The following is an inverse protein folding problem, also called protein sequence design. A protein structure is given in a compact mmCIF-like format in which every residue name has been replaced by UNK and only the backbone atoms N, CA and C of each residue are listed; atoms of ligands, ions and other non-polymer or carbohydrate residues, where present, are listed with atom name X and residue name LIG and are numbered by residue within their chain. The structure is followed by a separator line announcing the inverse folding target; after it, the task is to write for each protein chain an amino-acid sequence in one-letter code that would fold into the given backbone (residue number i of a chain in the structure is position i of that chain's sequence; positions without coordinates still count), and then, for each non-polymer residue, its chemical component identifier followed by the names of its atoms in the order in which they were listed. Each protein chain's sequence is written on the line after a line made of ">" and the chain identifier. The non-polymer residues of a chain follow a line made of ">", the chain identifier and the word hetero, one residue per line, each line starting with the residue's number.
data_IF_611956472599
#
_entry.id   IF_611956472599
#
_cell.length_a   1.000
_cell.length_b   1.000
_cell.length_c   1.000
_cell.angle_alpha   90.00
_cell.angle_beta   90.00
_cell.angle_gamma   90.00
#
_symmetry.space_group_name_H-M   'P 1'
#
loop_
_entity.id
_entity.type
_entity.pdbx_description
1 polymer ?
#
# COMPACT_ATOMS: atom_id res chain seq x y z
N UNK A 1 -14.89 -32.50 -54.80
CA UNK A 1 -15.15 -31.56 -53.84
C UNK A 1 -15.87 -31.30 -52.87
N UNK A 2 -16.64 -32.64 -52.30
CA UNK A 2 -18.08 -32.33 -50.68
C UNK A 2 -17.40 -32.96 -50.48
N UNK A 3 -16.13 -33.60 -49.91
CA UNK A 3 -15.87 -35.07 -48.47
C UNK A 3 -14.78 -33.54 -47.49
N UNK A 4 -14.50 -32.93 -48.52
CA UNK A 4 -12.99 -31.80 -48.07
C UNK A 4 -13.42 -30.80 -47.06
N UNK A 5 -14.73 -30.58 -47.52
CA UNK A 5 -15.72 -29.64 -46.74
C UNK A 5 -16.22 -30.03 -45.56
N UNK A 6 -16.83 -31.07 -45.33
CA UNK A 6 -17.34 -31.90 -44.51
C UNK A 6 -16.13 -32.37 -43.55
N UNK A 7 -14.96 -32.55 -44.06
CA UNK A 7 -13.95 -32.62 -43.13
C UNK A 7 -13.49 -31.80 -42.02
N UNK A 8 -13.47 -30.58 -43.03
CA UNK A 8 -12.93 -29.32 -42.73
C UNK A 8 -13.98 -28.77 -41.20
N UNK A 9 -15.57 -28.67 -41.98
CA UNK A 9 -16.07 -28.86 -40.44
C UNK A 9 -16.21 -29.61 -39.22
N UNK A 10 -15.62 -30.63 -39.55
CA UNK A 10 -15.62 -31.66 -38.36
C UNK A 10 -14.51 -31.32 -37.35
N UNK A 11 -13.30 -30.55 -38.06
CA UNK A 11 -12.48 -30.35 -37.51
C UNK A 11 -12.90 -29.13 -36.62
N UNK A 12 -13.30 -28.20 -37.34
CA UNK A 12 -13.81 -26.91 -36.87
C UNK A 12 -14.65 -27.13 -35.60
N UNK A 13 -15.43 -28.37 -35.66
CA UNK A 13 -16.43 -28.58 -34.45
C UNK A 13 -15.53 -29.08 -33.29
N UNK A 14 -14.51 -30.26 -33.74
CA UNK A 14 -14.23 -30.69 -32.62
C UNK A 14 -12.83 -29.50 -32.21
N UNK A 15 -12.51 -28.45 -32.87
CA UNK A 15 -11.87 -27.83 -32.19
C UNK A 15 -12.24 -26.81 -31.24
N UNK A 16 -13.91 -26.13 -31.68
CA UNK A 16 -14.86 -25.33 -30.74
C UNK A 16 -14.54 -26.29 -29.66
N UNK A 17 -15.05 -27.32 -29.56
CA UNK A 17 -15.70 -27.93 -28.29
C UNK A 17 -13.89 -28.41 -27.32
N UNK A 18 -13.17 -28.16 -27.80
CA UNK A 18 -11.77 -28.42 -27.02
C UNK A 18 -11.01 -27.19 -26.61
N UNK A 19 -11.51 -26.12 -27.38
CA UNK A 19 -11.51 -25.04 -26.41
C UNK A 19 -12.47 -24.46 -25.70
N UNK A 20 -13.89 -25.24 -25.77
CA UNK A 20 -14.89 -24.88 -24.61
C UNK A 20 -14.45 -25.75 -23.71
N UNK A 21 -14.21 -27.09 -23.89
CA UNK A 21 -14.45 -27.94 -22.48
C UNK A 21 -12.39 -27.78 -21.86
N UNK A 22 -11.80 -26.59 -22.69
CA UNK A 22 -10.79 -26.32 -21.81
C UNK A 22 -10.89 -25.05 -21.02
N UNK A 23 -11.46 -24.42 -21.89
CA UNK A 23 -11.99 -22.95 -20.59
C UNK A 23 -12.91 -23.42 -19.75
N UNK A 24 -13.71 -24.53 -19.53
CA UNK A 24 -14.64 -24.95 -18.80
C UNK A 24 -13.85 -26.03 -17.48
N UNK A 25 -12.40 -26.57 -17.61
CA UNK A 25 -12.05 -27.16 -16.53
C UNK A 25 -10.68 -26.37 -16.19
N UNK A 26 -10.80 -25.10 -16.98
CA UNK A 26 -9.61 -23.84 -15.96
C UNK A 26 -10.64 -23.41 -15.34
N UNK A 27 -12.35 -23.30 -15.68
CA UNK A 27 -12.95 -21.95 -14.63
C UNK A 27 -13.25 -23.22 -13.55
N UNK A 28 -13.12 -24.58 -13.43
CA UNK A 28 -13.65 -25.43 -12.71
C UNK A 28 -12.18 -25.42 -11.31
N UNK A 29 -10.82 -25.38 -12.17
CA UNK A 29 -9.65 -25.56 -11.14
C UNK A 29 -9.62 -24.14 -10.63
N UNK A 30 -9.93 -22.71 -11.45
CA UNK A 30 -10.13 -21.29 -10.68
C UNK A 30 -11.31 -21.87 -9.42
N UNK A 31 -12.40 -22.49 -9.54
CA UNK A 31 -13.24 -22.36 -8.73
C UNK A 31 -12.67 -23.18 -7.75
N UNK A 32 -12.13 -24.10 -7.20
CA UNK A 32 -11.49 -25.28 -6.43
C UNK A 32 -10.59 -24.23 -6.06
N UNK A 33 -9.79 -23.34 -6.71
CA UNK A 33 -8.69 -22.68 -6.07
C UNK A 33 -9.47 -21.66 -5.09
N UNK A 34 -10.26 -20.95 -5.39
CA UNK A 34 -11.02 -20.33 -4.96
C UNK A 34 -11.66 -20.40 -3.42
N UNK A 35 -12.38 -21.59 -3.65
CA UNK A 35 -13.42 -22.18 -3.05
C UNK A 35 -12.56 -22.94 -1.72
N UNK A 36 -11.05 -23.19 -1.89
CA UNK A 36 -10.07 -23.94 -0.78
C UNK A 36 -9.49 -22.49 -0.23
N UNK A 37 -9.17 -20.95 -1.03
CA UNK A 37 -8.98 -20.16 -0.20
C UNK A 37 -9.88 -19.62 0.77
N UNK A 38 -11.23 -20.11 0.46
CA UNK A 38 -12.69 -19.58 0.72
C UNK A 38 -12.86 -20.15 2.80
N UNK A 39 -12.31 -21.56 2.79
CA UNK A 39 -12.43 -22.41 3.60
C UNK A 39 -10.83 -22.01 4.75
N UNK A 40 -10.28 -21.42 4.11
CA UNK A 40 -9.27 -20.96 5.09
C UNK A 40 -9.23 -19.53 5.78
N UNK A 41 -9.72 -18.48 4.38
CA UNK A 41 -9.90 -17.35 5.17
C UNK A 41 -11.19 -17.44 6.33
N UNK A 42 -12.39 -18.08 6.13
CA UNK A 42 -13.31 -18.13 7.04
C UNK A 42 -12.71 -18.70 8.19
N UNK A 43 -11.68 -19.59 8.28
CA UNK A 43 -11.66 -20.44 9.75
C UNK A 43 -10.74 -19.20 10.41
N UNK A 44 -9.96 -18.35 9.75
CA UNK A 44 -9.15 -17.31 10.20
C UNK A 44 -9.54 -16.63 10.45
N UNK A 45 -10.79 -15.48 10.03
CA UNK A 45 -11.83 -14.68 10.43
C UNK A 45 -11.81 -15.27 11.66
N UNK A 46 -12.68 -16.61 12.38
CA UNK A 46 -12.60 -16.58 13.90
C UNK A 46 -11.45 -16.35 14.43
N UNK A 47 -10.55 -16.93 14.52
CA UNK A 47 -9.45 -16.86 15.35
C UNK A 47 -8.85 -15.35 15.27
N UNK A 48 -8.74 -14.65 14.45
CA UNK A 48 -8.48 -12.72 14.46
C UNK A 48 -9.96 -12.22 15.21
N UNK A 49 -10.66 -12.47 14.69
CA UNK A 49 -11.86 -12.12 15.59
C UNK A 49 -11.89 -12.46 17.20
N UNK A 50 -11.21 -13.92 17.52
CA UNK A 50 -10.95 -13.68 19.15
C UNK A 50 -9.72 -12.89 19.78
N UNK A 51 -8.81 -13.00 18.75
CA UNK A 51 -7.58 -11.81 18.70
C UNK A 51 -7.83 -10.35 18.75
N UNK A 52 -8.70 -10.01 18.08
CA UNK A 52 -9.48 -8.30 17.99
C UNK A 52 -10.09 -8.65 19.67
N UNK A 53 -11.08 -9.34 19.69
CA UNK A 53 -11.53 -9.31 21.60
C UNK A 53 -10.80 -9.38 22.38
N UNK A 54 -9.48 -10.32 22.44
CA UNK A 54 -8.49 -10.59 23.43
C UNK A 54 -8.06 -9.19 23.27
N UNK A 55 -7.51 -8.46 22.58
CA UNK A 55 -7.01 -6.89 22.48
C UNK A 55 -7.64 -6.11 22.75
N UNK A 56 -9.19 -6.12 23.04
CA UNK A 56 -10.04 -5.16 23.22
C UNK A 56 -10.42 -5.28 24.66
N UNK A 57 -10.64 -6.43 25.45
CA UNK A 57 -10.53 -7.02 26.43
C UNK A 57 -9.11 -7.07 27.71
N UNK A 58 -8.07 -7.01 26.99
CA UNK A 58 -6.83 -6.52 27.48
C UNK A 58 -6.50 -4.63 27.74
N UNK A 59 -7.23 -3.97 26.60
CA UNK A 59 -6.88 -2.79 26.61
C UNK A 59 -8.26 -2.02 28.07
N UNK A 60 -9.67 -3.09 27.98
CA UNK A 60 -10.47 -2.50 29.21
C UNK A 60 -9.50 -2.94 30.44
N UNK A 61 -8.63 -3.50 30.80
CA UNK A 61 -8.36 -4.20 32.18
C UNK A 61 -7.06 -3.37 32.31
N UNK A 62 -6.56 -2.90 31.06
CA UNK A 62 -6.08 -1.83 31.36
C UNK A 62 -5.98 -0.22 32.03
N UNK A 63 -7.33 -0.01 31.03
CA UNK A 63 -8.04 1.24 31.41
C UNK A 63 -8.68 1.34 32.86
N UNK A 64 -9.30 -0.02 33.60
CA UNK A 64 -9.79 -0.43 34.40
C UNK A 64 -8.20 -0.19 36.03
N UNK A 65 -7.27 -0.42 35.78
CA UNK A 65 -6.13 -0.58 36.66
C UNK A 65 -5.55 1.07 36.04
N UNK A 66 -5.45 1.85 35.35
CA UNK A 66 -5.30 3.13 35.07
C UNK A 66 -6.42 4.53 35.90
N UNK A 67 -7.23 3.70 36.40
CA UNK A 67 -8.48 4.20 37.60
C UNK A 67 -8.13 3.47 38.62
N UNK A 68 -7.40 2.70 39.20
CA UNK A 68 -7.72 2.39 40.61
C UNK A 68 -5.91 2.70 41.06
N UNK A 69 -6.13 3.90 42.34
CA UNK A 69 -4.24 4.38 42.72
C UNK A 69 -3.23 4.74 42.07
N UNK A 70 -2.47 6.07 42.77
CA UNK A 70 -2.89 6.60 44.19
C UNK A 70 -2.95 8.12 43.82
N UNK A 71 -3.79 9.13 43.14
CA UNK A 71 -3.60 10.39 43.05
C UNK A 71 -4.02 11.11 43.95
N UNK A 72 -5.26 10.19 44.49
CA UNK A 72 -6.18 11.27 45.62
C UNK A 72 -5.86 11.48 46.98
N UNK A 73 -4.20 11.05 47.26
CA UNK A 73 -4.02 11.39 48.15
C UNK A 73 -3.33 12.52 49.00
N UNK A 74 -3.30 13.56 48.20
CA UNK A 74 -2.30 14.66 47.85
C UNK A 74 -3.10 15.81 48.00
N UNK A 75 -4.39 16.02 47.84
CA UNK A 75 -5.40 16.77 48.25
C UNK A 75 -5.68 17.18 49.81
N UNK A 76 -5.24 16.75 50.81
CA UNK A 76 -5.79 16.37 52.16
C UNK A 76 -4.91 17.55 52.81
N UNK A 77 -3.72 18.30 52.40
CA UNK A 77 -2.88 19.11 53.70
C UNK A 77 -2.61 20.49 53.14
N UNK A 78 -3.86 21.27 52.82
CA UNK A 78 -3.49 22.58 53.07
C UNK A 78 -4.71 23.11 53.56
N UNK A 79 -5.00 23.32 55.53
CA UNK A 79 -5.50 23.91 56.22
C UNK A 79 -5.96 25.58 55.70
N UNK A 80 -7.00 25.74 55.68
CA UNK A 80 -7.82 27.05 55.63
C UNK A 80 -7.18 27.85 56.64
N UNK A 81 -6.91 29.38 55.65
CA UNK A 81 -6.68 30.65 56.74
C UNK A 81 -7.57 31.43 56.13
N UNK A 82 -8.58 31.87 56.91
CA UNK A 82 -9.60 32.88 56.94
C UNK A 82 -9.06 34.37 56.47
N UNK A 83 -9.45 34.89 55.10
CA UNK A 83 -9.78 36.38 55.90
C UNK A 83 -9.10 37.69 55.14
N UNK A 84 -10.21 38.58 54.71
CA UNK A 84 -9.64 39.83 53.92
C UNK A 84 -10.64 39.92 52.42
N UNK A 85 -11.22 40.91 52.31
CA UNK A 85 -12.13 40.91 51.84
C UNK A 85 -11.57 42.66 50.75
N UNK A 86 -11.93 43.42 49.54
CA UNK A 86 -11.84 43.99 49.32
C UNK A 86 -11.26 44.76 47.93
N UNK A 87 -11.36 45.03 46.73
CA UNK A 87 -11.54 45.39 45.91
C UNK A 87 -9.96 46.17 45.09
N UNK A 88 -9.87 46.38 43.81
CA UNK A 88 -9.32 47.27 43.13
C UNK A 88 -8.40 46.92 42.33
N UNK A 89 -8.08 47.02 40.68
CA UNK A 89 -7.32 47.25 39.92
C UNK A 89 -5.77 46.60 39.92
N UNK A 90 -5.65 45.77 38.65
CA UNK A 90 -4.19 45.94 38.23
C UNK A 90 -3.78 45.65 37.10
N UNK A 91 -3.67 47.52 36.37
CA UNK A 91 -3.39 47.53 35.18
C UNK A 91 -1.60 47.04 34.93
N UNK A 92 -1.86 46.62 33.53
CA UNK A 92 -0.69 46.66 32.51
C UNK A 92 0.67 46.80 33.19
N UNK A 93 1.77 45.85 33.53
CA UNK A 93 3.12 46.37 34.02
C UNK A 93 4.52 45.24 33.40
N UNK A 94 4.83 45.15 31.61
CA UNK A 94 6.26 44.98 31.33
C UNK A 94 6.84 44.99 32.60
N UNK A 95 7.83 43.79 32.95
CA UNK A 95 9.07 43.89 33.92
C UNK A 95 10.12 43.35 33.20
N UNK A 96 11.14 44.27 32.79
CA UNK A 96 12.44 44.12 32.54
C UNK A 96 13.18 42.84 33.27
N UNK A 97 14.42 41.69 32.49
CA UNK A 97 15.06 41.54 33.40
C UNK A 97 16.80 42.12 33.21
N UNK A 98 17.61 41.41 33.88
CA UNK A 98 18.61 42.58 34.24
C UNK A 98 19.66 41.83 33.34
N UNK A 99 20.73 43.21 32.81
CA UNK A 99 22.15 42.24 32.69
C UNK A 99 22.78 41.13 32.91
N UNK A 100 23.24 40.37 32.49
CA UNK A 100 24.26 39.34 33.10
C UNK A 100 26.05 39.38 32.39
N UNK A 101 26.72 40.47 32.60
CA UNK A 101 27.56 40.74 31.54
C UNK A 101 28.72 39.48 32.41
N UNK A 102 30.29 38.93 31.71
CA UNK A 102 31.00 38.27 32.79
C UNK A 102 31.45 36.85 31.65
N UNK A 103 31.97 36.88 31.16
CA UNK A 103 32.30 35.20 30.60
C UNK A 103 33.73 36.00 30.21
N UNK A 104 35.01 34.55 30.51
CA UNK A 104 36.59 35.08 30.15
C UNK A 104 36.87 34.57 28.65
N UNK A 105 37.55 35.72 27.98
CA UNK A 105 37.87 36.00 26.59
C UNK A 105 38.97 35.02 25.98
N UNK A 106 38.47 33.44 26.56
CA UNK A 106 39.26 32.16 26.66
C UNK A 106 39.05 31.31 25.89
N UNK A 107 37.47 31.46 25.33
CA UNK A 107 36.83 29.80 24.33
C UNK A 107 36.25 30.15 23.44
N UNK A 108 36.74 31.50 23.13
CA UNK A 108 36.28 32.39 21.44
C UNK A 108 37.13 31.43 20.14
N UNK A 109 38.22 31.10 20.28
CA UNK A 109 39.02 30.61 19.47
C UNK A 109 39.27 29.10 18.73
N UNK A 110 38.07 28.52 19.61
CA UNK A 110 37.68 26.50 18.98
C UNK A 110 36.77 26.91 18.15
N UNK A 111 36.39 27.72 17.46
CA UNK A 111 35.06 27.82 16.49
C UNK A 111 34.91 28.36 15.10
N UNK A 112 36.32 29.36 14.89
CA UNK A 112 36.16 29.57 13.78
C UNK A 112 37.20 28.89 12.88
N UNK A 113 38.27 27.54 13.28
CA UNK A 113 38.47 26.64 11.79
C UNK A 113 38.65 25.52 11.76
N UNK A 114 37.33 25.42 11.39
CA UNK A 114 36.52 24.24 10.64
C UNK A 114 35.16 24.30 9.69
N UNK A 115 34.93 25.29 9.33
CA UNK A 115 33.94 25.46 7.99
C UNK A 115 34.93 25.07 6.72
N UNK A 116 35.47 24.19 6.50
CA UNK A 116 36.14 24.31 4.99
C UNK A 116 35.70 22.37 5.04
N UNK A 117 34.51 22.16 4.16
CA UNK A 117 34.60 20.98 3.47
C UNK A 117 33.62 19.89 3.87
N UNK A 118 32.18 19.90 4.32
CA UNK A 118 31.70 18.77 5.39
C UNK A 118 30.35 19.54 4.58
N UNK A 119 29.68 18.73 3.32
CA UNK A 119 28.23 18.65 3.04
C UNK A 119 27.91 17.67 4.41
N UNK A 120 27.28 18.06 5.34
CA UNK A 120 26.32 17.64 6.41
C UNK A 120 25.15 16.99 5.08
N UNK A 121 24.71 16.01 4.63
CA UNK A 121 23.58 15.02 4.39
C UNK A 121 22.42 15.31 5.46
N UNK A 122 21.77 16.03 5.91
CA UNK A 122 20.63 16.51 6.35
C UNK A 122 19.97 15.06 6.35
N UNK A 123 20.58 14.59 7.47
CA UNK A 123 19.52 12.91 7.84
C UNK A 123 17.90 13.56 7.63
N UNK A 124 17.12 12.50 6.49
CA UNK A 124 16.09 13.14 5.86
C UNK A 124 14.92 12.92 7.54
N UNK A 125 14.52 14.21 7.79
CA UNK A 125 13.48 13.48 9.29
C UNK A 125 12.32 12.66 9.21
N UNK A 126 12.28 11.78 9.58
CA UNK A 126 11.75 10.71 9.73
C UNK A 126 9.71 11.32 9.66
N UNK A 127 9.32 12.42 9.24
CA UNK A 127 8.07 13.21 8.60
C UNK A 127 8.11 13.22 7.63
N UNK A 128 8.28 12.81 6.36
CA UNK A 128 8.25 13.64 5.11
C UNK A 128 7.63 12.62 4.25
N UNK A 129 6.01 12.07 3.77
CA UNK A 129 6.25 11.35 3.09
C UNK A 129 5.63 11.70 1.43
N UNK A 130 5.38 10.94 0.64
CA UNK A 130 5.27 11.04 -0.80
C UNK A 130 5.99 12.28 -1.57
N UNK A 131 6.87 12.07 -1.01
CA UNK A 131 8.55 12.72 -1.52
C UNK A 131 9.18 11.95 -2.24
N UNK A 132 10.21 12.34 -3.56
CA UNK A 132 11.04 11.27 -3.94
C UNK A 132 12.00 12.78 -4.80
N UNK A 133 13.33 12.29 -4.88
CA UNK A 133 14.42 12.83 -5.40
C UNK A 133 14.47 12.73 -7.14
N UNK A 134 14.51 11.47 -7.07
CA UNK A 134 13.67 11.72 -8.75
C UNK A 134 12.28 12.28 -9.40
N UNK A 135 12.05 12.48 -9.93
CA UNK A 135 10.69 13.05 -10.57
C UNK A 135 10.35 12.24 -11.77
N UNK A 136 8.75 11.93 -11.54
CA UNK A 136 8.26 11.39 -12.51
C UNK A 136 8.24 11.96 -13.86
N UNK A 137 8.30 11.38 -15.17
CA UNK A 137 8.52 11.83 -16.22
C UNK A 137 7.23 11.07 -17.20
N UNK A 138 6.56 12.40 -17.38
CA UNK A 138 4.76 11.89 -18.17
C UNK A 138 5.25 12.79 -19.57
N UNK A 139 5.50 11.64 -20.25
CA UNK A 139 5.87 12.38 -21.95
C UNK A 139 6.25 11.07 -22.80
N UNK A 140 5.49 10.77 -23.67
CA UNK A 140 5.21 9.86 -24.93
C UNK A 140 3.92 9.16 -24.69
N UNK A 141 3.17 9.42 -25.69
CA UNK A 141 2.03 8.37 -25.36
C UNK A 141 1.72 7.08 -26.06
N UNK A 142 2.33 6.24 -25.04
CA UNK A 142 2.62 4.94 -25.14
C UNK A 142 1.32 3.92 -24.67
N UNK A 143 1.05 2.93 -25.74
CA UNK A 143 0.21 1.88 -24.87
C UNK A 143 0.76 0.81 -23.94
N UNK A 144 -0.33 0.42 -23.06
CA UNK A 144 0.43 -0.58 -22.38
C UNK A 144 1.49 0.15 -21.12
N UNK A 145 1.57 1.63 -20.65
CA UNK A 145 2.62 1.78 -19.77
C UNK A 145 3.28 2.29 -20.51
N UNK A 146 4.28 3.47 -19.68
CA UNK A 146 5.86 3.41 -20.55
C UNK A 146 6.80 3.14 -19.08
N UNK A 147 8.27 2.89 -19.36
CA UNK A 147 8.86 2.81 -18.13
C UNK A 147 8.59 3.93 -17.63
N UNK A 148 9.46 3.64 -15.84
CA UNK A 148 9.30 4.92 -15.19
C UNK A 148 10.54 5.28 -15.11
N UNK A 149 10.27 6.57 -14.93
CA UNK A 149 12.59 7.15 -14.57
C UNK A 149 12.58 6.22 -13.31
N UNK A 150 14.00 5.66 -13.73
CA UNK A 150 14.47 4.55 -12.74
C UNK A 150 14.36 5.46 -11.21
N UNK A 151 13.75 4.80 -10.13
CA UNK A 151 13.65 4.86 -8.57
C UNK A 151 13.07 6.32 -8.33
N UNK A 152 12.04 6.66 -9.27
CA UNK A 152 11.09 7.93 -9.27
C UNK A 152 9.58 7.92 -8.16
N UNK A 153 9.74 6.52 -8.00
CA UNK A 153 8.72 5.63 -6.87
C UNK A 153 9.17 4.91 -5.67
N UNK A 154 10.13 5.99 -4.98
CA UNK A 154 10.37 5.04 -3.65
C UNK A 154 9.98 4.36 -2.81
N UNK A 155 8.74 4.46 -2.85
CA UNK A 155 7.62 3.95 -1.60
C UNK A 155 7.30 2.39 -2.83
N UNK A 156 7.50 2.34 -4.08
CA UNK A 156 6.79 1.05 -4.46
C UNK A 156 7.61 0.00 -4.00
N UNK A 157 6.83 -0.95 -3.56
CA UNK A 157 7.98 -2.77 -3.27
C UNK A 157 7.31 -3.79 -4.10
N UNK A 158 8.00 -4.84 -3.91
CA UNK A 158 7.94 -6.26 -4.52
C UNK A 158 7.61 -6.99 -3.63
N UNK A 159 6.11 -7.39 -3.34
CA UNK A 159 5.83 -8.22 -2.86
C UNK A 159 5.96 -9.92 -3.43
N UNK A 160 6.60 -10.71 -2.95
CA UNK A 160 6.92 -12.12 -2.93
C UNK A 160 6.55 -13.54 -2.24
N UNK A 161 5.63 -14.03 -2.55
CA UNK A 161 5.32 -15.17 -1.39
C UNK A 161 5.63 -16.26 -2.44
N UNK A 162 6.45 -17.29 -1.35
CA UNK A 162 6.83 -18.91 -1.93
C UNK A 162 5.14 -19.79 -1.46
N UNK A 163 4.99 -19.95 -2.76
CA UNK A 163 3.90 -20.59 -2.71
C UNK A 163 4.31 -21.94 -3.81
N UNK A 164 3.44 -23.60 -3.22
CA UNK A 164 3.86 -24.61 -3.64
C UNK A 164 3.50 -24.59 -5.07
N UNK A 165 3.60 -24.89 -6.27
CA UNK A 165 2.94 -25.13 -7.64
C UNK A 165 3.40 -26.66 -8.07
N UNK A 166 2.31 -27.05 -8.22
CA UNK A 166 2.12 -28.45 -9.61
C UNK A 166 2.05 -29.64 -8.40
N UNK A 167 1.89 -30.57 -9.43
CA UNK A 167 0.88 -32.11 -8.88
C UNK A 167 2.62 -32.77 -8.18
N UNK A 168 4.33 -32.07 -8.27
CA UNK A 168 5.34 -32.52 -8.29
C UNK A 168 6.15 -32.13 -6.88
N UNK A 169 5.82 -31.04 -6.53
CA UNK A 169 6.08 -30.05 -5.72
C UNK A 169 7.12 -29.48 -5.69
N UNK A 170 7.14 -28.59 -6.43
CA UNK A 170 8.15 -27.53 -7.07
C UNK A 170 7.73 -26.10 -6.51
N UNK A 171 8.41 -25.12 -5.61
CA UNK A 171 7.85 -23.96 -5.57
C UNK A 171 8.11 -22.66 -6.42
N UNK A 172 6.87 -22.43 -6.53
CA UNK A 172 7.27 -21.02 -7.18
C UNK A 172 6.75 -19.97 -6.21
N UNK A 173 6.69 -18.48 -6.91
CA UNK A 173 6.32 -17.02 -6.43
C UNK A 173 5.49 -16.98 -6.67
N UNK A 174 4.62 -16.06 -5.99
CA UNK A 174 3.10 -15.27 -5.57
C UNK A 174 3.97 -13.82 -5.63
N UNK A 175 3.83 -12.96 -6.87
CA UNK A 175 4.21 -11.67 -6.59
C UNK A 175 2.81 -10.28 -6.84
N UNK A 176 3.21 -9.85 -6.45
CA UNK A 176 2.31 -8.67 -6.04
C UNK A 176 2.84 -7.36 -5.80
N UNK A 177 2.71 -5.95 -6.17
CA UNK A 177 2.97 -5.09 -5.73
C UNK A 177 2.41 -4.63 -3.96
N UNK A 178 2.84 -3.86 -3.73
CA UNK A 178 2.63 -2.80 -2.18
C UNK A 178 3.31 -1.72 -2.43
N UNK A 179 2.90 -0.98 -1.47
CA UNK A 179 3.52 0.52 -1.13
C UNK A 179 3.73 0.80 0.95
N UNK A 180 4.86 1.00 0.75
CA UNK A 180 5.84 1.87 2.08
C UNK A 180 4.71 2.66 2.30
N UNK A 181 4.51 2.70 3.96
CA UNK A 181 3.27 3.72 4.11
C UNK A 181 4.15 4.15 5.28
N UNK A 182 5.09 3.57 5.92
CA UNK A 182 5.91 4.12 6.93
C UNK A 182 7.81 2.90 6.93
N UNK A 183 8.29 3.31 7.93
CA UNK A 183 9.41 2.60 7.58
C UNK A 183 9.39 0.96 8.05
N UNK A 184 7.98 0.68 8.83
CA UNK A 184 7.90 -0.98 9.19
C UNK A 184 6.32 -1.35 8.66
N UNK A 185 5.87 -0.71 7.74
CA UNK A 185 4.29 -1.12 7.13
C UNK A 185 4.58 -0.91 6.02
N UNK A 186 4.03 -2.19 4.95
CA UNK A 186 3.72 -2.20 3.63
C UNK A 186 2.23 -2.00 3.35
N UNK A 187 1.54 -1.52 2.40
CA UNK A 187 -0.25 -1.55 2.43
C UNK A 187 -0.12 -2.42 1.24
N UNK A 188 -1.35 -3.16 1.03
CA UNK A 188 -1.41 -3.43 -0.57
C UNK A 188 -2.81 -4.65 -0.49
N UNK A 189 -3.08 -5.80 -1.32
CA UNK A 189 -4.13 -6.32 -1.33
C UNK A 189 -4.47 -7.57 -0.80
N UNK A 190 -5.73 -7.70 -0.05
CA UNK A 190 -5.77 -9.12 0.68
C UNK A 190 -5.37 -9.97 -0.10
N UNK A 191 -6.14 -10.08 -1.33
CA UNK A 191 -5.70 -10.97 -2.28
C UNK A 191 -4.67 -11.76 -2.51
N UNK A 192 -3.78 -10.42 -2.21
CA UNK A 192 -2.08 -11.10 -2.99
C UNK A 192 -1.73 -11.95 -1.92
N UNK A 193 -2.15 -12.35 -0.73
CA UNK A 193 -1.40 -13.15 0.71
C UNK A 193 -2.32 -14.65 -0.28
N UNK A 194 -1.71 -15.48 0.09
CA UNK A 194 -2.15 -17.34 -0.10
C UNK A 194 -2.56 -17.87 1.23
N UNK A 195 -1.70 -17.64 2.70
CA UNK A 195 -2.46 -16.98 3.72
C UNK A 195 -2.19 -16.48 4.91
N UNK A 196 -2.41 -16.37 6.18
CA UNK A 196 -2.38 -15.40 7.14
C UNK A 196 -1.20 -15.73 7.94
N UNK A 197 -0.13 -16.65 7.08
CA UNK A 197 1.22 -16.91 8.05
C UNK A 197 2.42 -16.11 6.99
N UNK A 198 3.00 -15.60 7.91
CA UNK A 198 3.86 -14.18 7.08
C UNK A 198 5.68 -15.19 6.44
N UNK A 199 5.35 -16.34 7.09
CA UNK A 199 6.48 -17.27 6.32
C UNK A 199 6.47 -17.36 4.85
N UNK A 200 7.68 -17.06 4.27
CA UNK A 200 8.21 -17.52 3.04
C UNK A 200 7.21 -15.78 2.45
N UNK A 201 6.88 -15.32 2.78
CA UNK A 201 6.84 -13.67 2.06
C UNK A 201 7.78 -12.49 2.48
N UNK A 202 8.59 -12.13 1.34
CA UNK A 202 9.58 -11.13 1.34
C UNK A 202 8.98 -9.98 0.37
N UNK A 203 9.33 -8.80 1.47
CA UNK A 203 9.43 -7.77 0.69
C UNK A 203 10.43 -6.99 0.10
N UNK A 204 10.32 -6.66 -0.89
CA UNK A 204 11.61 -5.54 -1.79
C UNK A 204 11.61 -4.14 -1.88
N UNK A 205 11.87 -3.48 -0.71
CA UNK A 205 11.84 -1.87 -1.54
C UNK A 205 13.28 -1.21 -2.29
N UNK A 206 13.07 -0.32 -3.09
CA UNK A 206 14.05 0.38 -3.32
C UNK A 206 14.82 -0.41 -5.24
N UNK A 207 13.79 -0.93 -5.55
CA UNK A 207 14.09 -1.71 -7.23
C UNK A 207 13.19 -1.01 -7.82
N UNK A 208 13.76 -0.94 -9.20
CA UNK A 208 13.60 -0.35 -10.78
C UNK A 208 13.75 -1.58 -11.54
N UNK A 209 14.50 -1.97 -11.60
CA UNK A 209 14.93 -2.99 -12.42
C UNK A 209 15.27 -4.52 -11.67
N UNK A 210 14.29 -5.46 -11.54
CA UNK A 210 14.15 -6.86 -11.02
C UNK A 210 15.59 -7.49 -11.48
N UNK A 211 16.01 -7.37 -12.57
CA UNK A 211 17.07 -8.11 -13.41
C UNK A 211 18.18 -7.30 -13.04
N UNK A 212 18.12 -6.18 -12.31
CA UNK A 212 20.02 -5.36 -12.50
C UNK A 212 20.46 -5.89 -11.12
N UNK A 213 21.85 -6.55 -10.84
CA UNK A 213 22.62 -6.47 -10.17
C UNK A 213 23.28 -5.88 -8.93
N UNK A 214 23.92 -4.66 -9.80
CA UNK A 214 23.64 -3.16 -9.38
C UNK A 214 22.44 -2.85 -8.34
N UNK A 215 21.27 -2.70 -8.94
CA UNK A 215 20.67 -2.30 -7.61
C UNK A 215 20.31 -3.52 -6.69
N UNK A 216 20.17 -4.82 -6.77
CA UNK A 216 20.20 -5.54 -6.12
C UNK A 216 21.49 -5.36 -4.50
N UNK A 217 22.67 -5.17 -5.41
CA UNK A 217 23.52 -5.13 -4.81
C UNK A 217 23.53 -3.83 -3.47
N UNK A 218 22.75 -2.47 -4.50
CA UNK A 218 22.99 -1.17 -3.87
C UNK A 218 22.53 -0.41 -3.38
N UNK A 219 20.72 -0.83 -4.06
CA UNK A 219 19.77 0.11 -3.78
C UNK A 219 18.63 -1.07 -3.03
N UNK A 220 18.86 -2.21 -3.50
CA UNK A 220 17.02 -3.07 -2.72
C UNK A 220 17.69 -3.15 -0.92
N UNK A 221 16.57 -3.27 -0.35
CA UNK A 221 16.01 -3.58 0.77
C UNK A 221 14.99 -4.53 0.87
N UNK A 222 15.32 -5.98 1.30
CA UNK A 222 14.56 -6.91 1.81
C UNK A 222 14.32 -7.26 2.87
N UNK A 223 12.78 -7.24 3.39
CA UNK A 223 12.80 -7.73 4.57
C UNK A 223 12.01 -9.08 4.15
N UNK A 224 11.87 -9.55 5.79
CA UNK A 224 10.54 -10.28 5.66
C UNK A 224 9.24 -9.85 6.49
N UNK A 225 8.38 -10.33 6.19
CA UNK A 225 6.87 -9.80 7.41
C UNK A 225 7.35 -10.56 8.70
N UNK A 226 6.98 -9.52 9.79
CA UNK A 226 6.50 -10.39 10.85
C UNK A 226 5.34 -10.04 11.15
N UNK A 227 4.16 -9.68 10.72
CA UNK A 227 2.83 -9.93 11.04
C UNK A 227 2.15 -9.20 9.67
N UNK A 228 0.81 -9.92 9.68
CA UNK A 228 -0.02 -9.61 8.77
C UNK A 228 -1.30 -9.00 9.42
N UNK A 229 -2.11 -8.28 9.11
CA UNK A 229 -3.27 -7.53 9.27
C UNK A 229 -4.09 -7.61 7.84
N UNK A 230 -4.84 -8.88 7.99
CA UNK A 230 -5.63 -8.79 6.72
C UNK A 230 -6.92 -8.11 7.15
N UNK A 231 -7.65 -7.04 6.47
CA UNK A 231 -9.47 -6.51 7.03
C UNK A 231 -9.85 -7.65 7.31
N UNK A 232 -10.91 -7.52 8.42
CA UNK A 232 -11.67 -8.46 9.30
C UNK A 232 -12.76 -8.75 8.11
N UNK A 233 -13.31 -7.72 7.42
CA UNK A 233 -14.68 -7.64 6.25
C UNK A 233 -14.02 -8.44 5.28
N UNK A 234 -13.16 -8.80 4.76
CA UNK A 234 -12.08 -9.34 3.57
C UNK A 234 -13.18 -10.31 3.39
N UNK A 235 -13.84 -10.28 1.70
CA UNK A 235 -14.50 -11.46 1.74
C UNK A 235 -13.98 -11.69 0.04
N UNK A 236 -13.55 -13.11 -0.18
CA UNK A 236 -12.93 -13.36 -2.11
C UNK A 236 -13.87 -13.84 -2.40
N UNK A 237 -15.11 -13.90 -2.09
CA UNK A 237 -16.21 -14.30 -3.11
C UNK A 237 -16.68 -13.11 -3.92
N UNK A 238 -16.57 -11.87 -2.93
CA UNK A 238 -17.28 -10.68 -3.50
C UNK A 238 -15.93 -9.61 -3.86
N UNK A 239 -14.66 -10.13 -3.37
CA UNK A 239 -13.70 -8.88 -4.04
C UNK A 239 -13.54 -7.34 -2.68
N UNK A 240 -14.71 -7.61 -1.72
CA UNK A 240 -14.91 -6.63 -1.30
C UNK A 240 -13.56 -6.41 0.09
N UNK A 241 -13.64 -4.90 0.40
CA UNK A 241 -12.61 -4.86 1.68
C UNK A 241 -11.13 -5.64 1.23
N UNK A 242 -10.46 -5.59 0.00
CA UNK A 242 -9.23 -5.78 -0.37
C UNK A 242 -7.79 -5.24 -0.11
N UNK A 243 -7.71 -5.59 1.35
CA UNK A 243 -6.95 -4.52 1.75
C UNK A 243 -6.33 -5.40 3.11
N UNK A 244 -4.98 -5.01 2.66
CA UNK A 244 -4.02 -5.64 4.22
C UNK A 244 -2.74 -4.60 4.22
N UNK A 245 -2.35 -4.68 5.68
CA UNK A 245 -1.28 -4.26 6.03
C UNK A 245 -0.15 -5.16 6.71
N UNK A 246 1.00 -5.57 5.84
CA UNK A 246 2.00 -6.58 6.60
C UNK A 246 3.21 -5.16 7.27
N UNK A 247 3.47 -5.70 8.73
CA UNK A 247 4.68 -5.06 9.39
C UNK A 247 6.35 -6.20 9.17
N UNK A 248 6.95 -5.27 9.02
CA UNK A 248 8.12 -6.09 7.98
C UNK A 248 8.93 -6.51 9.71
N UNK A 249 9.39 -7.70 9.41
CA UNK A 249 10.61 -7.64 10.48
C UNK A 249 11.20 -6.67 11.38
N UNK A 250 12.05 -6.09 10.78
CA UNK A 250 12.83 -4.98 10.70
C UNK A 250 11.90 -4.06 9.93
N UNK A 251 12.62 -2.43 10.22
CA UNK A 251 12.35 -1.30 9.40
C UNK A 251 13.05 -1.13 8.35
N UNK A 252 12.74 -0.52 7.27
CA UNK A 252 13.54 0.01 6.32
C UNK A 252 14.34 1.38 6.14
N UNK A 253 15.27 1.88 5.91
CA UNK A 253 16.26 2.67 6.04
C UNK A 253 15.70 3.80 4.99
N UNK A 254 15.18 5.03 5.43
CA UNK A 254 14.64 5.65 4.03
C UNK A 254 16.06 6.71 3.34
N UNK A 255 15.97 6.44 2.02
CA UNK A 255 17.06 7.48 1.44
C UNK A 255 16.27 7.48 0.36
N UNK A 256 17.25 7.99 -0.89
CA UNK A 256 17.05 8.15 -2.52
C UNK A 256 15.98 7.42 -2.86
N UNK A 257 16.21 5.52 -2.49
CA UNK A 257 15.19 4.69 -3.63
C UNK A 257 13.97 4.57 -2.74
N UNK A 258 14.29 4.71 -0.86
CA UNK A 258 13.36 4.57 -0.33
C UNK A 258 12.59 5.10 0.43
N UNK A 259 11.15 5.52 0.18
CA UNK A 259 10.41 6.66 0.76
C UNK A 259 9.04 6.11 1.07
N UNK A 260 8.14 6.54 2.18
CA UNK A 260 6.62 5.77 2.49
C UNK A 260 6.18 6.60 1.44
N UNK A 261 5.02 6.43 1.02
CA UNK A 261 4.25 7.12 0.45
C UNK A 261 3.01 7.86 1.20
N UNK A 262 2.06 9.22 1.03
CA UNK A 262 1.26 9.24 1.80
C UNK A 262 0.15 8.65 1.96
N UNK A 263 -0.78 8.71 2.99
CA UNK A 263 -2.28 8.17 3.20
C UNK A 263 -3.05 9.22 2.76
N UNK A 264 -4.07 9.23 2.08
CA UNK A 264 -4.77 9.95 1.27
C UNK A 264 -6.01 10.62 2.36
N UNK A 265 -6.63 11.85 1.90
CA UNK A 265 -7.15 13.02 2.48
C UNK A 265 -8.23 12.88 1.78
N UNK A 266 -9.16 14.00 1.47
CA UNK A 266 -10.01 13.62 0.33
C UNK A 266 -9.90 12.58 -0.55
N UNK A 267 -11.11 12.02 -1.30
CA UNK A 267 -10.83 11.53 -2.24
C UNK A 267 -10.67 12.05 -3.79
N UNK A 268 -10.28 11.15 -4.59
CA UNK A 268 -10.08 12.32 -6.16
C UNK A 268 -11.38 11.90 -6.96
N UNK A 269 -11.35 13.40 -7.24
CA UNK A 269 -12.58 13.99 -8.09
C UNK A 269 -12.91 13.21 -8.99
N UNK A 270 -13.80 12.92 -9.86
CA UNK A 270 -14.49 12.28 -11.15
C UNK A 270 -13.16 13.16 -12.16
N UNK A 271 -13.21 12.69 -13.42
CA UNK A 271 -12.30 12.31 -14.28
C UNK A 271 -10.73 13.53 -13.91
N UNK A 272 -10.37 13.32 -12.48
CA UNK A 272 -8.89 13.04 -12.50
C UNK A 272 -8.04 12.62 -12.34
N UNK A 273 -6.68 12.84 -13.00
CA UNK A 273 -5.66 12.30 -13.16
C UNK A 273 -5.43 11.20 -11.90
N UNK A 274 -4.68 10.01 -12.20
CA UNK A 274 -4.03 9.16 -11.11
C UNK A 274 -3.25 8.29 -11.61
N UNK A 275 -1.83 7.88 -11.24
CA UNK A 275 -0.82 7.08 -11.71
C UNK A 275 -0.68 6.00 -11.05
N UNK A 276 -0.88 4.94 -12.19
CA UNK A 276 -0.66 3.95 -11.82
C UNK A 276 0.50 3.03 -12.23
N UNK A 277 1.56 2.32 -11.24
CA UNK A 277 2.45 2.09 -11.30
C UNK A 277 2.62 0.46 -10.99
N UNK A 278 3.75 -0.40 -11.71
CA UNK A 278 3.92 -1.77 -11.42
C UNK A 278 4.45 -3.03 -12.24
N UNK A 279 4.92 -3.97 -12.05
CA UNK A 279 6.01 -4.58 -12.68
C UNK A 279 4.93 -5.55 -13.54
N UNK A 280 3.91 -5.64 -13.56
CA UNK A 280 2.65 -6.84 -13.71
C UNK A 280 3.04 -6.71 -15.40
N UNK A 281 2.11 -7.72 -15.95
CA UNK A 281 2.00 -8.17 -17.39
C UNK A 281 1.37 -7.21 -18.15
N UNK A 282 1.88 -7.11 -19.25
CA UNK A 282 1.26 -6.11 -20.33
C UNK A 282 0.45 -6.71 -20.92
N UNK A 283 0.70 -8.29 -21.74
CA UNK A 283 -0.39 -8.99 -22.03
C UNK A 283 -0.99 -10.09 -21.15
N UNK A 284 -2.10 -10.71 -21.28
CA UNK A 284 -2.50 -11.60 -20.51
C UNK A 284 -1.70 -12.90 -20.51
N UNK A 285 -1.44 -13.80 -19.75
CA UNK A 285 0.04 -14.36 -19.86
C UNK A 285 1.11 -14.12 -19.85
N UNK A 286 1.26 -13.24 -20.16
CA UNK A 286 2.78 -12.61 -20.72
C UNK A 286 3.77 -12.60 -19.44
N UNK A 287 5.01 -12.32 -19.69
CA UNK A 287 6.11 -11.90 -18.79
C UNK A 287 5.76 -10.84 -17.73
N UNK A 288 6.07 -10.78 -16.43
CA UNK A 288 6.41 -9.65 -15.95
C UNK A 288 7.32 -8.71 -16.11
N UNK A 289 7.07 -7.32 -16.52
CA UNK A 289 8.36 -6.50 -16.66
C UNK A 289 9.37 -6.30 -15.82
N UNK A 290 10.35 -6.47 -16.76
CA UNK A 290 11.57 -6.72 -15.82
C UNK A 290 11.94 -5.02 -15.34
N UNK A 291 11.90 -4.04 -15.53
CA UNK A 291 11.38 -2.40 -15.10
C UNK A 291 9.97 -1.96 -14.93
N UNK A 292 10.32 -1.60 -13.72
CA UNK A 292 8.70 -0.85 -13.68
C UNK A 292 8.22 -0.09 -14.32
N UNK A 293 6.96 -0.30 -14.56
CA UNK A 293 6.28 0.78 -15.83
C UNK A 293 5.41 1.68 -15.15
N UNK A 294 4.57 2.59 -15.96
CA UNK A 294 3.78 3.41 -14.86
C UNK A 294 3.28 4.08 -16.17
N UNK A 295 1.46 4.44 -16.07
CA UNK A 295 0.42 4.96 -17.01
C UNK A 295 -0.27 6.10 -15.95
N UNK A 296 -0.75 6.84 -16.82
CA UNK A 296 -2.30 7.71 -16.41
C UNK A 296 -3.45 7.52 -16.84
N UNK A 297 -4.10 7.22 -15.63
CA UNK A 297 -5.73 7.00 -15.78
C UNK A 297 -6.82 7.78 -15.14
N UNK A 298 -7.70 7.96 -15.90
CA UNK A 298 -8.54 8.80 -15.30
C UNK A 298 -9.72 8.23 -14.00
N UNK A 299 -10.01 9.13 -13.00
CA UNK A 299 -11.16 8.36 -12.46
C UNK A 299 -12.32 8.58 -12.61
N UNK A 300 -13.07 7.21 -12.60
CA UNK A 300 -14.80 6.93 -12.55
C UNK A 300 -15.34 7.39 -11.61
N UNK A 301 -16.50 8.11 -11.85
CA UNK A 301 -17.24 8.09 -10.29
C UNK A 301 -18.20 6.53 -10.04
N UNK A 302 -18.54 6.35 -11.22
CA UNK A 302 -18.92 4.71 -10.73
C UNK A 302 -19.27 3.44 -12.31
N UNK A 303 -18.73 2.83 -11.97
CA UNK A 303 -17.84 1.92 -12.58
C UNK A 303 -19.23 0.18 -12.58
N UNK A 304 -20.59 0.26 -12.19
CA UNK A 304 -21.45 -0.54 -12.00
C UNK A 304 -21.62 -0.99 -13.39
N UNK A 305 -21.68 -0.41 -14.41
CA UNK A 305 -22.11 -0.46 -15.89
C UNK A 305 -21.51 -1.71 -16.55
N UNK A 306 -20.23 -1.85 -15.73
CA UNK A 306 -19.07 -2.64 -15.99
C UNK A 306 -19.51 -4.04 -15.15
N UNK A 307 -19.75 -3.56 -13.43
CA UNK A 307 -19.50 -4.68 -12.60
C UNK A 307 -20.70 -4.37 -11.54
N UNK A 308 -21.11 -5.40 -11.81
CA UNK A 308 -22.73 -4.70 -11.47
C UNK A 308 -22.11 -4.81 -9.43
N UNK A 309 -21.52 -5.06 -9.39
CA UNK A 309 -21.01 -5.42 -7.16
C UNK A 309 -20.55 -4.53 -6.56
N UNK A 310 -20.18 -3.67 -7.70
CA UNK A 310 -19.38 -2.66 -6.98
C UNK A 310 -19.78 -1.78 -6.01
N UNK A 311 -19.51 -1.10 -4.92
CA UNK A 311 -19.30 -1.09 -3.86
C UNK A 311 -18.90 0.18 -3.67
N UNK A 312 -19.46 1.53 -4.31
CA UNK A 312 -18.52 3.44 -4.58
C UNK A 312 -18.00 3.81 -3.37
N UNK A 313 -18.52 3.24 -2.35
CA UNK A 313 -18.20 4.09 -0.74
C UNK A 313 -16.81 2.89 -0.46
N UNK A 314 -16.51 2.04 -0.99
CA UNK A 314 -14.99 0.76 -0.57
C UNK A 314 -14.26 0.43 -1.82
N UNK A 315 -14.68 1.21 -2.81
CA UNK A 315 -13.83 0.80 -4.22
C UNK A 315 -14.15 1.84 -5.01
N UNK A 316 -12.58 2.36 -5.89
CA UNK A 316 -12.21 3.22 -6.86
C UNK A 316 -12.71 2.36 -8.21
N UNK A 317 -12.71 3.36 -9.21
CA UNK A 317 -12.77 2.78 -10.56
C UNK A 317 -11.46 3.98 -11.57
N UNK A 318 -10.38 2.96 -12.32
CA UNK A 318 -9.86 4.10 -13.36
C UNK A 318 -9.69 3.75 -14.33
N UNK A 319 -9.69 4.35 -15.57
CA UNK A 319 -9.69 4.13 -17.00
C UNK A 319 -8.55 4.70 -17.82
N UNK A 320 -7.84 4.14 -18.42
CA UNK A 320 -7.21 5.00 -19.45
C UNK A 320 -8.03 5.65 -20.04
N UNK A 321 -7.82 7.35 -20.17
CA UNK A 321 -8.45 7.67 -21.12
C UNK A 321 -8.41 7.42 -23.06
N UNK A 322 -7.89 6.76 -22.97
CA UNK A 322 -7.41 6.35 -24.90
C UNK A 322 -7.60 4.78 -25.02
N UNK A 323 -8.16 4.60 -23.89
CA UNK A 323 -8.65 2.82 -23.80
C UNK A 323 -7.31 2.13 -24.56
N UNK A 324 -6.31 2.21 -24.03
CA UNK A 324 -4.71 1.46 -24.65
C UNK A 324 -4.43 0.89 -23.65
N UNK A 325 -4.38 0.85 -22.31
CA UNK A 325 -3.74 0.57 -21.39
C UNK A 325 -4.97 -0.18 -19.91
N UNK A 326 -4.72 -0.73 -19.12
CA UNK A 326 -5.10 -1.53 -18.13
C UNK A 326 -4.48 -2.00 -16.92
N UNK A 327 -4.28 -2.29 -16.01
CA UNK A 327 -3.97 -2.64 -15.12
C UNK A 327 -3.83 -4.49 -15.13
N UNK A 328 -2.82 -4.81 -15.19
CA UNK A 328 -2.75 -6.45 -15.58
C UNK A 328 -2.35 -7.62 -14.37
N UNK A 329 -1.58 -8.59 -14.19
CA UNK A 329 -1.58 -9.30 -13.69
C UNK A 329 0.04 -9.26 -13.02
N UNK A 330 -0.03 -8.82 -11.81
CA UNK A 330 1.38 -9.02 -11.07
C UNK A 330 1.28 -7.38 -10.43
N UNK A 331 0.35 -6.43 -11.33
CA UNK A 331 0.41 -4.93 -9.93
C UNK A 331 -0.62 -5.17 -8.88
N UNK A 332 -1.30 -6.32 -8.83
CA UNK A 332 -2.00 -6.49 -7.79
C UNK A 332 -1.50 -6.15 -5.97
N UNK A 333 -2.12 -5.61 -5.73
CA UNK A 333 -1.62 -4.64 -4.42
C UNK A 333 -0.31 -3.37 -4.26
N UNK A 334 -0.54 -3.24 -5.85
CA UNK A 334 -0.12 -2.11 -5.78
C UNK A 334 -0.75 -0.88 -5.87
N UNK A 335 -0.14 0.35 -5.56
CA UNK A 335 -0.62 1.84 -5.66
C UNK A 335 -1.40 2.49 -6.79
N UNK A 336 -2.66 2.86 -6.75
CA UNK A 336 -2.91 4.30 -7.49
C UNK A 336 -2.34 5.52 -6.77
N UNK A 337 -2.26 6.24 -7.56
CA UNK A 337 -1.06 7.68 -6.74
C UNK A 337 -1.99 9.12 -7.57
N UNK A 338 -2.22 9.73 -6.53
CA UNK A 338 -2.33 11.23 -6.73
C UNK A 338 -1.39 12.09 -6.33
N UNK A 339 -0.67 13.57 -6.80
CA UNK A 339 -0.26 14.34 -6.18
C UNK A 339 -1.03 15.74 -5.85
N UNK A 340 -0.86 15.62 -4.12
CA UNK A 340 -1.33 16.86 -3.89
C UNK A 340 -0.11 17.75 -2.89
N UNK A 341 -0.24 19.23 -3.19
CA UNK A 341 0.35 20.13 -2.95
C UNK A 341 1.69 19.62 -2.69
N UNK A 342 2.16 18.85 -4.12
CA UNK A 342 3.50 18.57 -4.38
C UNK A 342 4.18 17.24 -3.52
N UNK A 343 2.89 16.57 -3.02
CA UNK A 343 3.24 15.57 -2.15
C UNK A 343 2.10 14.17 -2.65
N UNK A 344 3.15 13.30 -3.02
CA UNK A 344 2.37 11.98 -3.42
C UNK A 344 1.65 10.64 -2.19
N UNK A 345 0.14 11.09 -2.38
CA UNK A 345 -0.86 10.03 -1.45
C UNK A 345 -1.25 8.99 -2.73
N UNK A 346 -1.78 7.98 -1.57
CA UNK A 346 -2.23 7.03 -2.17
C UNK A 346 -3.67 6.32 -2.14
N UNK A 347 -4.28 7.10 -3.47
CA UNK A 347 -5.80 6.79 -3.27
C UNK A 347 -6.40 5.45 -3.39
N UNK A 348 -5.91 4.45 -3.93
CA UNK A 348 -6.65 3.33 -4.10
C UNK A 348 -5.65 1.94 -4.11
N UNK A 349 -5.56 1.23 -4.07
CA UNK A 349 -4.79 -0.29 -3.97
C UNK A 349 -5.37 -1.61 -5.12
N UNK A 350 -4.66 -1.88 -5.51
CA UNK A 350 -4.98 -2.23 -6.99
C UNK A 350 -5.55 -3.87 -6.51
N UNK A 351 -6.66 -4.27 -6.83
CA UNK A 351 -7.92 -5.08 -6.53
C UNK A 351 -8.10 -5.95 -7.61
N UNK A 352 -8.96 -5.66 -8.58
CA UNK A 352 -9.03 -6.78 -9.69
C UNK A 352 -9.74 -5.75 -10.59
N UNK A 353 -9.50 -6.50 -12.33
CA UNK A 353 -10.01 -5.59 -13.27
C UNK A 353 -10.42 -7.25 -14.47
N UNK A 354 -10.21 -6.65 -15.40
CA UNK A 354 -10.77 -7.83 -16.25
C UNK A 354 -9.53 -8.95 -16.53
N UNK A 355 -10.15 -10.26 -16.90
CA UNK A 355 -9.45 -11.46 -16.81
C UNK A 355 -8.14 -10.89 -17.94
N UNK A 356 -8.68 -10.30 -19.26
CA UNK A 356 -7.94 -10.16 -20.21
C UNK A 356 -7.06 -8.42 -20.50
N UNK A 357 -5.88 -8.62 -20.42
CA UNK A 357 -5.06 -6.77 -20.40
C UNK A 357 -5.65 -6.34 -21.74
N UNK A 358 -5.58 -7.08 -22.60
CA UNK A 358 -5.62 -6.72 -24.07
C UNK A 358 -6.92 -6.57 -24.31
N UNK A 359 -7.81 -7.26 -23.78
CA UNK A 359 -9.12 -7.38 -24.60
C UNK A 359 -9.59 -5.56 -25.30
N UNK A 360 -9.30 -5.09 -26.46
CA UNK A 360 -9.64 -4.29 -26.73
C UNK A 360 -11.06 -3.47 -27.01
N UNK A 361 -11.77 -4.69 -26.69
CA UNK A 361 -13.76 -4.55 -26.89
C UNK A 361 -14.41 -3.62 -26.09
N UNK A 362 -14.03 -3.79 -24.55
CA UNK A 362 -14.73 -3.46 -23.75
C UNK A 362 -14.15 -2.30 -23.05
N UNK A 363 -13.20 -1.53 -23.11
CA UNK A 363 -13.60 -0.64 -22.43
C UNK A 363 -13.58 -0.27 -20.56
N UNK A 364 -12.90 -1.17 -19.71
CA UNK A 364 -13.25 -1.62 -18.63
C UNK A 364 -12.77 -0.89 -17.31
N UNK A 365 -12.60 -0.65 -16.68
CA UNK A 365 -12.37 0.40 -15.64
C UNK A 365 -11.73 -1.05 -14.85
N UNK A 366 -10.47 -0.79 -13.87
CA UNK A 366 -10.15 -1.23 -13.13
C UNK A 366 -10.59 -0.88 -11.65
N UNK A 367 -10.66 -1.75 -11.12
CA UNK A 367 -11.54 -1.99 -9.97
C UNK A 367 -9.70 -2.01 -8.63
N UNK A 368 -9.91 -0.68 -7.94
CA UNK A 368 -9.05 -0.33 -6.51
C UNK A 368 -10.26 -0.24 -5.17
N UNK A 369 -9.40 -1.14 -4.19
CA UNK A 369 -9.53 -0.80 -2.68
C UNK A 369 -9.48 0.94 -2.48
N UNK A 370 -10.56 1.50 -2.26
CA UNK A 370 -10.95 2.95 -1.84
C UNK A 370 -9.75 3.29 -0.46
N UNK A 371 -8.46 4.11 -0.72
CA UNK A 371 -7.84 3.77 0.90
C UNK A 371 -8.35 4.62 1.77
N UNK A 372 -8.95 6.05 1.38
CA UNK A 372 -9.66 7.02 2.21
C UNK A 372 -10.91 6.44 3.51
N UNK A 373 -11.64 5.19 2.62
CA UNK A 373 -12.82 4.18 2.97
C UNK A 373 -12.11 3.60 4.29
N UNK A 374 -10.84 3.05 4.58
CA UNK A 374 -10.11 2.62 5.68
C UNK A 374 -8.90 3.21 6.32
N UNK A 375 -8.96 4.55 6.04
CA UNK A 375 -8.30 4.85 6.88
C UNK A 375 -8.05 5.04 8.48
N UNK A 376 -9.70 4.67 9.08
CA UNK A 376 -9.41 4.31 10.72
C UNK A 376 -8.91 2.91 11.24
N UNK A 377 -8.92 2.24 10.25
CA UNK A 377 -8.57 0.45 10.59
C UNK A 377 -6.74 0.68 9.99
N UNK A 378 -6.12 1.29 9.24
CA UNK A 378 -5.18 1.68 8.73
C UNK A 378 -4.33 2.59 10.11
N UNK A 379 -5.32 3.64 10.59
CA UNK A 379 -4.40 4.38 11.17
C UNK A 379 -4.66 3.22 13.06
N UNK A 380 -5.75 2.24 12.64
CA UNK A 380 -5.93 1.83 14.09
C UNK A 380 -4.07 0.70 14.44
N UNK A 381 -3.88 0.44 13.35
CA UNK A 381 -2.79 -0.74 13.13
C UNK A 381 -1.70 0.02 13.25
N UNK A 382 -1.04 1.07 12.33
CA UNK A 382 0.12 1.81 12.86
C UNK A 382 0.50 2.69 13.91
N UNK A 383 -0.96 3.18 14.77
CA UNK A 383 -0.86 3.45 15.87
C UNK A 383 0.03 3.05 17.06
N UNK A 384 -0.38 1.32 16.59
CA UNK A 384 -0.27 0.45 18.02
C UNK A 384 1.46 -0.29 18.23
#
# INVERSE_FOLDING_TARGET
>A
MRWTKLIAVIFLVIWCITIVQSRYDTNQDFRKKMSKKRDFYMNNRQKQQQQLRNYALASQSLNERKFADPWMKAIGSVSAYKGGSNSNKFENTRRSWPQLQYLPHVFQQSLRDTTHGISYTRPIESSTCGRQENAPQFGGRIVGGHEAVPHSWPWQVLYQELVSCGYEGGDCASNCGGSLISADYVLTAAHCLNSNDPKGITITAGIHNKDDADEQANKWQQRSVSQIFVNPDWNSDTIENDIAILRLSEPVNFNEYVQPVCLPGPDPKPDSEVVLIGWGTISTGGELSPVLKQTEVLVIDDCKEFWSDINGEKQLCFRDPKLTSSSCQGDSGGPALQQHDGQWVIEGVTSFGHRQCEVLDHKMPVVYTRVSAYLPWINGIISS
#
